data_IF_241143716675
#
_entry.id   IF_241143716675
#
_cell.length_a   1.000
_cell.length_b   1.000
_cell.length_c   1.000
_cell.angle_alpha   90.00
_cell.angle_beta   90.00
_cell.angle_gamma   90.00
#
_symmetry.space_group_name_H-M   'P 1'
#
loop_
_entity.id
_entity.type
_entity.pdbx_description
1 polymer ?
#
# COMPACT_ATOMS: atom_id res chain seq x y z
N UNK A 1 -45.43 78.71 -16.52
CA UNK A 1 -43.74 78.35 -17.37
C UNK A 1 -43.04 76.83 -16.69
N UNK A 2 -43.03 76.35 -17.48
CA UNK A 2 -42.49 75.02 -17.27
C UNK A 2 -41.76 73.83 -15.87
N UNK A 3 -43.13 72.87 -16.21
CA UNK A 3 -42.49 72.03 -14.97
C UNK A 3 -41.17 71.14 -15.75
N UNK A 4 -40.47 70.58 -14.76
CA UNK A 4 -39.74 69.64 -14.51
C UNK A 4 -40.26 68.73 -13.87
N UNK A 5 -39.37 67.30 -14.31
CA UNK A 5 -39.79 66.09 -13.56
C UNK A 5 -38.72 65.69 -12.48
N UNK A 6 -38.86 64.46 -11.46
CA UNK A 6 -38.20 64.17 -10.42
C UNK A 6 -37.09 63.06 -11.64
N UNK A 7 -35.95 62.66 -11.15
CA UNK A 7 -34.88 62.07 -11.67
C UNK A 7 -34.49 61.38 -10.16
N UNK A 8 -35.05 60.11 -9.94
CA UNK A 8 -34.13 59.53 -8.80
C UNK A 8 -33.18 59.13 -9.18
N UNK A 9 -31.80 58.92 -9.05
CA UNK A 9 -30.36 58.59 -9.09
C UNK A 9 -30.44 57.04 -8.46
N UNK A 10 -30.63 55.90 -9.11
CA UNK A 10 -30.45 55.03 -8.44
C UNK A 10 -28.80 54.23 -8.78
N UNK A 11 -28.21 54.52 -7.46
CA UNK A 11 -26.78 54.04 -7.19
C UNK A 11 -26.98 52.18 -7.70
N UNK A 12 -26.69 51.98 -8.72
CA UNK A 12 -26.14 50.50 -8.87
C UNK A 12 -24.88 49.97 -8.50
N UNK A 13 -24.61 49.39 -7.21
CA UNK A 13 -23.56 48.84 -6.98
C UNK A 13 -23.49 47.75 -7.50
N UNK A 14 -22.70 47.85 -8.50
CA UNK A 14 -21.81 46.19 -9.45
C UNK A 14 -21.14 45.78 -7.90
N UNK A 15 -21.57 44.79 -7.26
CA UNK A 15 -20.91 43.76 -6.30
C UNK A 15 -19.99 42.52 -7.56
N UNK A 16 -18.80 42.70 -7.51
CA UNK A 16 -17.55 41.89 -8.33
C UNK A 16 -17.87 40.86 -7.22
N UNK A 17 -17.92 39.70 -7.50
CA UNK A 17 -18.15 38.14 -6.84
C UNK A 17 -16.42 38.37 -6.80
N UNK A 18 -15.77 38.39 -5.87
CA UNK A 18 -14.03 37.83 -5.30
C UNK A 18 -14.50 36.59 -5.40
N UNK A 19 -13.78 36.02 -6.41
CA UNK A 19 -13.88 34.12 -6.70
C UNK A 19 -12.26 34.05 -5.72
N UNK A 20 -12.88 34.17 -4.61
CA UNK A 20 -11.29 33.16 -3.38
C UNK A 20 -11.03 32.36 -3.67
N UNK A 21 -10.22 31.81 -5.29
CA UNK A 21 -9.42 30.89 -5.04
C UNK A 21 -8.34 30.70 -3.52
N UNK A 22 -9.23 29.59 -3.05
CA UNK A 22 -9.28 28.70 -1.69
C UNK A 22 -8.21 27.85 -2.40
N UNK A 23 -6.31 28.59 -3.04
CA UNK A 23 -5.41 28.12 -2.43
C UNK A 23 -4.82 27.14 -1.66
N UNK A 24 -5.78 25.46 -1.16
CA UNK A 24 -4.49 25.34 -0.15
C UNK A 24 -3.10 25.81 0.01
N UNK A 25 -2.67 26.45 1.27
CA UNK A 25 -1.94 26.59 1.49
C UNK A 25 -0.98 24.99 1.13
N UNK A 26 0.41 25.67 0.38
CA UNK A 26 1.21 24.38 0.32
C UNK A 26 2.19 23.93 1.34
N UNK A 27 1.95 22.79 1.52
CA UNK A 27 1.99 21.43 2.89
C UNK A 27 4.06 21.81 3.10
N UNK A 28 4.06 22.04 4.40
CA UNK A 28 5.69 22.23 5.08
C UNK A 28 6.22 21.29 6.01
N UNK A 29 4.98 20.59 6.40
CA UNK A 29 5.48 19.72 7.63
C UNK A 29 5.86 18.42 7.30
N UNK A 30 7.21 17.83 7.68
CA UNK A 30 7.59 16.53 7.02
C UNK A 30 7.15 15.42 7.98
N UNK A 31 6.95 14.40 7.06
CA UNK A 31 6.21 13.21 7.69
C UNK A 31 7.16 12.61 8.92
N UNK A 32 6.16 11.83 9.78
CA UNK A 32 7.00 11.38 10.69
C UNK A 32 7.95 9.93 10.61
N UNK A 33 8.98 10.35 11.62
CA UNK A 33 10.21 9.45 10.43
C UNK A 33 9.68 7.92 11.58
N UNK A 34 10.51 6.88 9.82
CA UNK A 34 9.82 5.39 10.56
C UNK A 34 10.57 5.12 11.62
N UNK A 35 9.39 4.20 12.01
CA UNK A 35 10.01 4.08 13.45
C UNK A 35 10.23 2.20 12.85
N UNK A 36 10.50 1.15 13.74
CA UNK A 36 10.29 0.22 13.60
C UNK A 36 11.39 -1.14 12.80
N UNK A 37 12.66 0.27 12.22
CA UNK A 37 13.20 -0.26 10.73
C UNK A 37 14.09 -1.64 11.63
N UNK A 38 14.09 -2.13 10.62
CA UNK A 38 15.05 -4.00 10.57
C UNK A 38 15.74 -4.08 9.26
N UNK A 39 16.96 -4.29 9.34
CA UNK A 39 17.68 -4.85 8.10
C UNK A 39 18.01 -6.17 8.79
N UNK A 40 17.80 -7.10 7.29
CA UNK A 40 18.65 -8.31 7.98
C UNK A 40 18.67 -8.94 6.34
N UNK A 41 19.75 -10.07 6.40
CA UNK A 41 19.96 -10.63 5.04
C UNK A 41 18.89 -11.82 4.56
N UNK A 42 18.99 -11.11 3.26
CA UNK A 42 17.70 -12.32 2.73
C UNK A 42 18.76 -13.67 2.09
N UNK A 43 19.96 -13.08 1.35
CA UNK A 43 21.24 -14.27 0.98
C UNK A 43 22.17 -13.16 1.25
N UNK A 44 23.28 -14.01 0.39
CA UNK A 44 24.76 -13.59 0.26
C UNK A 44 24.70 -12.32 -0.65
N UNK A 45 23.85 -11.58 -1.17
CA UNK A 45 23.65 -10.88 -2.04
C UNK A 45 22.24 -9.99 -1.89
N UNK A 46 21.49 -10.02 -0.95
CA UNK A 46 20.05 -9.20 -0.51
C UNK A 46 19.82 -9.04 0.67
N UNK A 47 19.48 -7.52 0.91
CA UNK A 47 18.67 -7.75 2.04
C UNK A 47 17.40 -6.92 2.36
N UNK A 48 16.68 -7.72 3.25
CA UNK A 48 15.38 -7.21 4.11
C UNK A 48 15.55 -5.63 4.39
N UNK A 49 15.18 -4.78 3.70
CA UNK A 49 14.53 -3.87 5.62
C UNK A 49 13.30 -3.33 5.07
N UNK A 50 12.99 -3.76 6.20
CA UNK A 50 11.45 -3.42 6.35
C UNK A 50 11.00 -2.34 7.85
N UNK A 51 9.64 -1.52 7.71
CA UNK A 51 9.83 -0.50 9.04
C UNK A 51 7.85 -0.27 8.94
N UNK A 52 7.97 0.34 10.14
CA UNK A 52 6.21 0.44 10.35
C UNK A 52 5.69 1.91 9.39
N UNK A 53 4.61 1.90 9.39
CA UNK A 53 3.76 3.01 8.93
C UNK A 53 4.50 4.26 9.71
N UNK A 54 4.89 5.20 8.72
CA UNK A 54 4.17 6.83 9.24
C UNK A 54 3.17 7.62 9.30
N UNK A 55 3.55 8.25 9.66
CA UNK A 55 2.45 9.43 9.62
C UNK A 55 2.40 10.86 9.41
N UNK A 56 1.62 11.38 8.77
CA UNK A 56 1.57 13.02 8.29
C UNK A 56 0.55 13.56 8.52
N UNK A 57 0.15 15.60 8.59
CA UNK A 57 -0.92 15.90 8.26
C UNK A 57 -1.54 16.05 7.67
N UNK A 58 -1.04 15.80 5.93
CA UNK A 58 -1.69 15.28 4.78
C UNK A 58 -1.64 13.79 4.62
N UNK A 59 -0.72 13.57 4.09
CA UNK A 59 0.24 12.22 3.67
C UNK A 59 1.29 11.55 3.39
N UNK A 60 1.65 10.78 3.73
CA UNK A 60 2.44 10.13 3.51
C UNK A 60 2.90 9.15 2.24
N UNK A 61 3.70 9.55 0.97
CA UNK A 61 3.35 9.43 -0.19
C UNK A 61 4.55 8.72 -0.62
N UNK A 62 5.49 8.43 -0.03
CA UNK A 62 6.57 7.12 -0.45
C UNK A 62 7.48 7.23 0.83
N UNK A 63 8.18 6.11 0.63
CA UNK A 63 9.51 5.82 1.77
C UNK A 63 10.95 6.01 0.62
N UNK A 64 12.20 6.32 1.17
CA UNK A 64 13.08 6.04 0.66
C UNK A 64 14.19 5.44 1.27
N UNK A 65 14.68 4.43 0.93
CA UNK A 65 16.00 3.31 1.44
C UNK A 65 17.07 4.23 1.14
N UNK A 66 17.94 4.21 2.06
CA UNK A 66 19.39 4.72 2.04
C UNK A 66 20.35 3.00 2.13
N UNK A 67 21.85 3.05 1.57
CA UNK A 67 22.80 2.36 1.60
C UNK A 67 23.66 2.83 2.06
N UNK A 68 24.38 2.52 3.25
CA UNK A 68 25.63 3.60 3.08
C UNK A 68 25.64 5.23 3.08
N UNK A 69 24.41 5.83 3.32
CA UNK A 69 24.05 6.77 3.39
C UNK A 69 24.12 7.20 1.84
N UNK A 70 23.77 6.33 1.06
CA UNK A 70 23.44 6.37 -0.19
C UNK A 70 22.06 6.15 -0.86
N UNK A 71 21.19 7.14 -1.39
CA UNK A 71 19.45 6.24 -1.64
C UNK A 71 19.38 5.02 -2.47
N UNK A 72 19.30 3.83 -2.33
CA UNK A 72 18.85 3.10 -3.11
C UNK A 72 17.82 3.01 -3.83
N UNK A 73 16.86 3.38 -3.21
CA UNK A 73 15.28 3.18 -3.86
C UNK A 73 14.50 3.97 -3.18
N UNK A 74 13.04 4.39 -4.08
CA UNK A 74 12.19 5.16 -3.50
C UNK A 74 10.88 4.25 -3.59
N UNK A 75 9.45 4.21 -3.11
CA UNK A 75 8.81 3.26 -2.87
C UNK A 75 7.64 3.93 -2.57
N UNK A 76 6.47 3.65 -3.02
CA UNK A 76 5.21 4.13 -3.02
C UNK A 76 5.13 3.87 -1.23
N UNK A 77 4.26 5.09 -0.74
CA UNK A 77 3.65 4.84 0.80
C UNK A 77 2.88 4.08 1.28
N UNK A 78 2.42 3.26 0.62
CA UNK A 78 1.79 1.97 0.56
C UNK A 78 3.12 0.63 0.94
N UNK A 79 4.16 0.75 0.68
CA UNK A 79 5.13 -0.70 1.21
C UNK A 79 5.76 0.11 2.14
N UNK A 80 5.85 -0.86 3.44
CA UNK A 80 6.74 -0.89 4.31
C UNK A 80 7.54 -2.05 4.05
N UNK A 81 8.45 -2.19 3.15
CA UNK A 81 9.64 -3.40 2.93
C UNK A 81 9.73 -3.25 1.58
N UNK A 82 11.45 -3.80 1.26
CA UNK A 82 11.90 -3.79 0.38
C UNK A 82 13.04 -4.77 0.52
N UNK A 83 13.27 -5.45 -0.98
CA UNK A 83 14.88 -6.24 -0.80
C UNK A 83 15.92 -5.32 -1.62
N UNK A 84 16.97 -4.79 -1.15
CA UNK A 84 18.19 -4.55 -1.66
C UNK A 84 19.06 -5.17 -2.07
N UNK A 85 18.91 -5.88 -3.25
CA UNK A 85 19.21 -6.60 -4.08
C UNK A 85 21.16 -6.77 -4.71
N UNK A 86 22.17 -7.25 -5.32
CA UNK A 86 23.47 -6.86 -5.98
C UNK A 86 24.18 -6.43 -4.90
N UNK A 87 23.80 -6.97 -3.78
CA UNK A 87 24.95 -6.24 -2.49
C UNK A 87 26.26 -7.68 -2.63
N UNK A 88 27.38 -7.67 -1.84
CA UNK A 88 28.80 -8.43 -1.55
C UNK A 88 28.49 -8.99 -0.55
N UNK A 89 28.87 -10.72 -1.00
CA UNK A 89 28.89 -11.37 0.15
C UNK A 89 29.63 -10.93 1.20
N UNK A 90 29.51 -11.38 2.57
CA UNK A 90 30.41 -11.13 3.39
C UNK A 90 30.63 -9.84 4.23
N UNK A 91 29.79 -9.33 3.56
CA UNK A 91 29.84 -7.66 3.47
C UNK A 91 28.81 -6.72 4.56
N UNK A 92 29.29 -5.66 5.59
CA UNK A 92 28.47 -5.30 6.38
C UNK A 92 27.81 -3.63 5.47
N UNK A 93 26.29 -3.58 5.36
CA UNK A 93 25.78 -2.59 4.98
C UNK A 93 24.92 -1.95 6.35
N UNK A 94 24.74 -0.62 6.45
CA UNK A 94 24.17 0.22 7.08
C UNK A 94 22.95 0.63 6.59
N UNK A 95 21.54 0.33 7.19
CA UNK A 95 20.11 0.62 6.29
C UNK A 95 20.05 2.18 7.20
N UNK A 96 19.12 3.24 6.53
CA UNK A 96 18.11 3.88 6.59
C UNK A 96 16.77 4.26 6.29
N UNK A 97 16.17 4.55 6.32
CA UNK A 97 14.65 4.85 6.05
C UNK A 97 14.61 6.22 5.98
N UNK A 98 13.73 7.02 5.42
CA UNK A 98 12.97 8.53 5.30
C UNK A 98 11.58 8.38 4.37
N UNK A 99 10.65 8.98 5.32
CA UNK A 99 9.33 9.14 4.46
C UNK A 99 9.15 9.89 4.15
N UNK A 100 8.49 10.25 3.05
CA UNK A 100 8.49 11.57 1.67
C UNK A 100 6.86 11.86 1.93
N UNK A 101 6.53 13.04 1.85
CA UNK A 101 4.95 13.62 1.29
C UNK A 101 4.72 14.10 -0.16
N UNK A 102 3.98 14.73 -0.61
CA UNK A 102 3.32 15.04 -1.73
C UNK A 102 4.42 16.44 -1.84
N UNK A 103 3.68 17.13 -0.85
CA UNK A 103 4.99 18.41 -1.19
C UNK A 103 6.27 18.07 -1.17
N UNK A 104 7.22 16.99 -1.43
CA UNK A 104 8.24 16.53 -1.43
C UNK A 104 8.91 16.98 -0.26
N UNK A 105 8.82 17.00 1.10
CA UNK A 105 9.11 17.46 2.62
C UNK A 105 9.28 15.92 3.13
N UNK A 106 10.68 15.74 3.69
CA UNK A 106 11.50 14.34 3.38
C UNK A 106 11.87 14.42 5.66
N UNK A 107 10.95 13.21 5.82
CA UNK A 107 11.26 13.05 7.31
C UNK A 107 12.82 13.43 7.53
N UNK A 108 13.46 12.89 9.08
CA UNK A 108 14.71 12.90 9.77
C UNK A 108 14.80 11.43 9.27
N UNK A 109 16.00 10.85 8.91
CA UNK A 109 16.57 9.07 9.05
C UNK A 109 15.86 8.73 10.10
N UNK A 110 15.48 7.55 9.83
CA UNK A 110 15.67 6.32 10.74
C UNK A 110 16.74 6.21 11.63
N UNK A 111 16.51 5.43 12.71
CA UNK A 111 17.74 5.30 13.56
C UNK A 111 18.37 4.24 12.58
N UNK A 112 19.61 4.27 12.07
CA UNK A 112 20.59 3.02 11.22
C UNK A 112 20.77 2.08 11.71
N UNK A 113 20.63 1.11 10.87
CA UNK A 113 20.62 -0.19 11.49
C UNK A 113 21.66 -1.18 10.46
N UNK A 114 22.82 -1.63 10.99
CA UNK A 114 23.77 -2.49 10.78
C UNK A 114 23.48 -4.17 10.05
N UNK A 115 23.68 -4.45 9.10
CA UNK A 115 23.34 -5.81 8.91
C UNK A 115 24.65 -6.08 7.79
N UNK A 116 24.95 -7.65 8.04
CA UNK A 116 26.00 -8.48 7.11
C UNK A 116 25.52 -9.65 6.63
N UNK A 117 26.32 -9.44 5.33
CA UNK A 117 25.46 -10.61 4.13
C UNK A 117 26.28 -11.78 4.42
N UNK A 118 25.66 -12.80 4.47
CA UNK A 118 26.66 -14.28 4.79
C UNK A 118 27.27 -14.40 3.72
N UNK A 119 28.20 -15.59 3.87
CA UNK A 119 28.63 -16.09 2.48
C UNK A 119 28.17 -16.69 1.62
N UNK A 120 28.70 -16.48 0.38
CA UNK A 120 28.11 -16.69 -0.85
C UNK A 120 28.04 -18.50 -0.76
N UNK A 121 27.36 -19.27 -1.01
CA UNK A 121 27.26 -20.69 -1.49
C UNK A 121 26.79 -20.91 -2.87
N UNK A 122 28.00 -20.79 -3.51
CA UNK A 122 27.95 -20.45 -4.86
C UNK A 122 26.89 -21.76 -5.94
N UNK A 123 27.24 -23.11 -5.20
CA UNK A 123 26.61 -24.34 -6.29
C UNK A 123 25.81 -24.80 -5.26
N UNK A 124 25.18 -24.23 -4.07
CA UNK A 124 24.03 -24.51 -3.49
C UNK A 124 22.59 -24.38 -4.34
N UNK A 125 22.10 -25.52 -4.58
CA UNK A 125 20.93 -25.53 -5.33
C UNK A 125 19.78 -26.60 -4.70
N UNK A 126 19.88 -27.02 -2.90
CA UNK A 126 18.78 -27.70 -2.20
C UNK A 126 18.25 -26.50 -1.27
N UNK A 127 16.84 -26.43 -2.02
CA UNK A 127 16.24 -25.38 -0.97
C UNK A 127 16.23 -26.21 0.31
N UNK A 128 15.56 -25.47 0.85
CA UNK A 128 15.48 -25.34 2.74
C UNK A 128 14.30 -26.50 2.72
N UNK A 129 14.37 -27.48 3.80
CA UNK A 129 12.50 -27.71 3.92
C UNK A 129 11.96 -27.42 4.41
N UNK A 130 10.59 -27.79 3.79
CA UNK A 130 9.30 -26.74 4.44
C UNK A 130 8.79 -26.58 5.53
N UNK A 131 8.82 -25.09 6.20
CA UNK A 131 8.37 -24.92 7.65
C UNK A 131 7.10 -26.03 7.95
N UNK A 132 7.62 -26.31 9.31
CA UNK A 132 6.15 -27.16 10.14
C UNK A 132 5.98 -26.80 10.90
N UNK A 133 4.53 -27.36 11.73
CA UNK A 133 4.37 -26.92 13.38
C UNK A 133 3.79 -25.55 13.41
N UNK A 134 3.59 -25.03 12.03
CA UNK A 134 2.71 -22.94 11.67
C UNK A 134 1.87 -23.26 12.33
N UNK A 135 1.69 -22.24 13.36
CA UNK A 135 0.63 -21.77 14.15
C UNK A 135 0.26 -20.34 14.36
N UNK A 136 -0.66 -19.81 14.89
CA UNK A 136 -0.33 -18.10 15.51
C UNK A 136 -1.40 -17.87 16.11
N UNK A 137 -1.32 -16.55 16.76
CA UNK A 137 -2.11 -16.04 17.97
C UNK A 137 -2.34 -14.43 17.15
N UNK A 138 -3.85 -14.02 17.45
CA UNK A 138 -3.61 -12.76 17.68
C UNK A 138 -3.35 -12.27 18.26
N UNK A 139 -2.54 -10.75 18.34
CA UNK A 139 -2.01 -9.86 19.08
C UNK A 139 -3.27 -8.97 19.04
N UNK A 140 -3.98 -8.29 19.85
CA UNK A 140 -5.23 -7.44 19.65
C UNK A 140 -5.60 -7.22 18.49
N UNK A 141 -6.14 -6.58 18.00
CA UNK A 141 -7.04 -6.53 16.44
C UNK A 141 -6.16 -5.79 14.81
N UNK A 142 -5.17 -5.88 15.52
CA UNK A 142 -4.45 -5.35 14.21
C UNK A 142 -3.20 -5.81 13.96
N UNK A 143 -3.22 -7.02 14.57
CA UNK A 143 -1.79 -7.53 14.53
C UNK A 143 -2.01 -9.39 15.02
N UNK A 144 -0.92 -10.18 14.17
CA UNK A 144 -1.15 -11.44 14.49
C UNK A 144 0.62 -11.74 14.67
N UNK A 145 0.83 -12.83 15.57
CA UNK A 145 2.28 -13.51 15.98
C UNK A 145 1.88 -15.10 15.42
N UNK A 146 2.92 -15.09 14.53
CA UNK A 146 3.00 -16.78 13.42
C UNK A 146 4.12 -17.11 14.56
N UNK A 147 3.60 -18.23 14.80
CA UNK A 147 5.26 -19.60 15.38
C UNK A 147 5.41 -20.83 14.62
N UNK A 148 6.47 -21.35 14.59
CA UNK A 148 6.84 -22.20 13.59
C UNK A 148 8.05 -23.16 14.01
N UNK A 149 8.10 -24.57 13.51
CA UNK A 149 9.34 -25.22 13.78
C UNK A 149 10.41 -24.54 12.90
N UNK A 150 11.85 -24.48 13.18
CA UNK A 150 13.68 -24.64 12.34
C UNK A 150 13.07 -25.79 11.02
N UNK A 151 13.53 -24.86 10.00
CA UNK A 151 13.61 -25.49 8.73
C UNK A 151 15.49 -26.52 8.49
N UNK A 152 15.34 -27.26 8.28
CA UNK A 152 16.29 -27.76 8.01
C UNK A 152 16.94 -27.42 6.70
N UNK A 153 18.59 -27.55 6.62
CA UNK A 153 18.99 -27.28 5.69
C UNK A 153 20.70 -27.52 5.51
N UNK A 154 21.31 -27.72 4.26
CA UNK A 154 22.31 -28.44 4.05
C UNK A 154 23.40 -26.80 4.26
N UNK A 155 22.92 -26.01 3.93
CA UNK A 155 23.85 -24.31 3.53
C UNK A 155 23.34 -23.47 5.10
N UNK A 156 22.25 -24.15 5.15
CA UNK A 156 21.49 -23.49 6.28
C UNK A 156 20.85 -21.81 6.35
N UNK A 157 19.36 -22.07 6.68
CA UNK A 157 18.51 -21.14 6.52
C UNK A 157 18.73 -19.63 6.70
N UNK A 158 18.57 -18.58 6.01
CA UNK A 158 19.50 -17.01 6.19
C UNK A 158 17.97 -16.64 6.61
N UNK A 159 16.98 -16.80 6.22
CA UNK A 159 15.31 -16.17 6.13
C UNK A 159 14.32 -17.10 6.49
N UNK A 160 13.28 -16.76 7.04
CA UNK A 160 11.67 -17.32 6.29
C UNK A 160 11.00 -15.59 6.44
N UNK A 161 9.80 -16.23 5.31
CA UNK A 161 9.35 -15.04 4.75
C UNK A 161 7.78 -15.47 4.96
N UNK A 162 7.14 -14.30 5.45
CA UNK A 162 5.69 -14.62 5.63
C UNK A 162 5.10 -14.27 4.69
N UNK A 163 4.55 -15.10 3.97
CA UNK A 163 3.61 -14.57 2.67
C UNK A 163 1.37 -14.49 3.08
N UNK A 164 1.47 -13.55 2.51
CA UNK A 164 -0.44 -13.45 2.78
C UNK A 164 -0.89 -13.57 1.04
N UNK A 165 -1.33 -14.46 1.09
CA UNK A 165 -1.91 -15.26 -0.74
C UNK A 165 -0.06 -15.19 -1.64
N UNK A 166 0.40 -14.56 -2.45
CA UNK A 166 1.35 -14.67 -2.99
C UNK A 166 2.16 -13.50 -2.73
N UNK A 167 1.45 -12.53 -1.62
CA UNK A 167 2.38 -11.32 -1.48
C UNK A 167 3.55 -11.75 0.08
N UNK A 168 4.57 -11.19 -0.20
CA UNK A 168 5.57 -11.36 0.88
C UNK A 168 5.00 -10.00 1.70
N UNK A 169 4.69 -10.39 2.85
CA UNK A 169 3.91 -9.24 3.51
C UNK A 169 5.29 -8.99 4.89
N UNK A 170 6.05 -10.21 5.16
CA UNK A 170 7.56 -9.62 6.23
C UNK A 170 8.44 -10.57 6.23
N UNK A 171 9.48 -10.63 6.79
CA UNK A 171 10.84 -11.37 6.84
C UNK A 171 11.13 -11.25 8.22
N UNK A 172 11.66 -12.51 8.85
CA UNK A 172 12.38 -12.29 9.75
C UNK A 172 13.67 -13.77 9.50
N UNK A 173 15.12 -12.86 10.25
CA UNK A 173 15.84 -14.07 10.18
C UNK A 173 16.05 -15.44 10.45
N UNK A 174 16.76 -16.34 9.79
CA UNK A 174 16.93 -17.66 9.61
C UNK A 174 16.99 -17.84 11.33
N UNK A 175 17.37 -17.58 12.14
CA UNK A 175 17.05 -17.87 13.54
C UNK A 175 16.33 -17.48 14.32
N UNK A 176 15.57 -17.33 13.80
CA UNK A 176 14.06 -16.65 14.53
C UNK A 176 12.86 -18.03 13.61
N UNK A 177 11.86 -18.13 14.50
CA UNK A 177 11.10 -18.99 14.13
C UNK A 177 9.69 -18.31 14.88
N UNK A 178 9.88 -17.38 14.91
CA UNK A 178 8.52 -16.28 15.36
C UNK A 178 8.69 -15.25 14.57
N UNK A 179 7.51 -14.43 14.32
CA UNK A 179 7.26 -13.08 13.68
C UNK A 179 5.64 -12.59 13.79
N UNK A 180 5.95 -11.33 13.97
CA UNK A 180 4.72 -10.38 14.54
C UNK A 180 4.65 -10.03 13.05
N UNK A 181 3.29 -9.77 12.65
CA UNK A 181 2.46 -8.89 11.57
C UNK A 181 1.43 -8.06 12.07
N UNK A 182 2.15 -6.69 11.29
CA UNK A 182 1.37 -5.74 11.81
C UNK A 182 0.21 -4.88 10.69
N UNK A 183 -0.26 -4.16 10.82
CA UNK A 183 -0.96 -3.52 10.15
C UNK A 183 -1.77 -4.06 9.20
N UNK A 184 -2.72 -5.26 9.71
CA UNK A 184 -3.93 -5.91 9.67
C UNK A 184 -5.23 -4.92 10.12
N UNK A 185 -6.11 -5.54 9.82
CA UNK A 185 -7.44 -4.43 9.71
C UNK A 185 -8.36 -5.17 11.03
N UNK A 186 -9.28 -4.92 11.94
CA UNK A 186 -9.81 -5.54 12.93
C UNK A 186 -10.77 -6.83 12.15
N UNK A 187 -11.22 -7.78 13.14
CA UNK A 187 -12.57 -8.37 12.26
C UNK A 187 -12.10 -9.31 11.40
N UNK A 188 -11.05 -9.40 10.85
CA UNK A 188 -11.15 -9.64 9.16
C UNK A 188 -10.31 -10.91 9.65
N UNK A 189 -10.48 -11.94 8.60
CA UNK A 189 -9.86 -12.88 8.47
C UNK A 189 -8.61 -13.21 7.38
N UNK A 190 -7.29 -13.93 7.95
CA UNK A 190 -6.31 -13.66 6.89
C UNK A 190 -5.94 -15.19 6.73
N UNK A 191 -5.22 -15.40 5.74
CA UNK A 191 -4.41 -16.69 5.72
C UNK A 191 -3.07 -16.64 5.76
N UNK A 192 -2.02 -16.97 6.23
CA UNK A 192 -0.45 -16.81 6.17
C UNK A 192 0.26 -17.99 5.46
N UNK A 193 1.07 -17.96 4.89
CA UNK A 193 2.42 -19.41 4.87
C UNK A 193 3.21 -18.23 4.91
N UNK A 194 4.50 -19.49 5.15
CA UNK A 194 5.97 -19.39 5.42
C UNK A 194 6.72 -20.04 4.23
N UNK A 195 7.30 -19.28 4.19
CA UNK A 195 8.68 -20.17 3.37
C UNK A 195 10.07 -20.09 4.28
N UNK A 196 10.64 -20.78 3.87
CA UNK A 196 12.65 -20.87 4.34
C UNK A 196 13.35 -20.10 3.24
N UNK A 197 13.94 -19.69 3.39
CA UNK A 197 15.13 -19.49 2.30
C UNK A 197 16.33 -19.34 2.48
N UNK A 198 17.47 -19.79 1.90
CA UNK A 198 19.10 -20.50 1.96
C UNK A 198 19.94 -18.79 1.28
N UNK A 199 21.04 -19.10 1.63
CA UNK A 199 22.06 -18.19 1.35
C UNK A 199 22.26 -17.77 -0.39
N UNK A 200 21.70 -19.15 -0.92
CA UNK A 200 21.76 -18.89 -2.62
C UNK A 200 20.43 -18.68 -3.25
N UNK A 201 19.80 -18.39 -2.70
CA UNK A 201 18.28 -17.84 -3.08
C UNK A 201 17.29 -18.80 -3.26
N UNK A 202 17.57 -20.47 -2.55
CA UNK A 202 17.12 -21.13 -2.99
C UNK A 202 15.73 -21.06 -1.56
N UNK A 203 14.41 -21.41 -1.92
CA UNK A 203 13.11 -20.99 -1.30
C UNK A 203 13.03 -22.54 -1.29
N UNK A 204 12.37 -22.49 0.30
CA UNK A 204 11.75 -23.77 0.13
C UNK A 204 10.17 -23.82 -0.30
N UNK A 205 9.09 -24.42 -0.36
CA UNK A 205 7.68 -25.02 -0.65
C UNK A 205 7.23 -23.90 0.38
N UNK A 206 5.92 -23.33 0.37
CA UNK A 206 5.40 -22.66 1.51
C UNK A 206 4.68 -23.72 2.41
N UNK A 207 4.61 -23.16 3.73
CA UNK A 207 4.22 -23.88 4.83
C UNK A 207 3.00 -24.18 4.78
N UNK A 208 2.16 -25.35 5.64
CA UNK A 208 0.31 -25.18 5.70
C UNK A 208 -0.02 -24.11 5.97
N UNK A 209 -1.34 -23.33 5.40
CA UNK A 209 -1.57 -22.47 5.77
C UNK A 209 -2.32 -22.20 7.12
N UNK A 210 -1.84 -20.67 7.87
CA UNK A 210 -2.58 -20.85 8.92
C UNK A 210 -3.49 -19.61 8.94
N UNK A 211 -5.03 -19.74 9.25
CA UNK A 211 -6.17 -19.19 8.74
C UNK A 211 -6.51 -18.15 10.44
N UNK A 212 -6.24 -16.87 10.28
CA UNK A 212 -6.52 -16.09 11.69
C UNK A 212 -7.21 -15.17 11.52
N UNK A 213 -8.06 -14.80 12.34
CA UNK A 213 -9.45 -13.70 12.47
C UNK A 213 -8.86 -12.93 13.79
N UNK A 214 -8.43 -11.54 12.65
CA UNK A 214 -8.21 -10.57 14.04
C UNK A 214 -9.10 -10.34 15.08
N UNK A 215 -8.84 -10.01 16.26
CA UNK A 215 -9.77 -9.30 17.21
C UNK A 215 -10.71 -8.19 16.34
N UNK A 216 -12.15 -8.10 17.14
CA UNK A 216 -12.63 -6.58 16.63
C UNK A 216 -12.54 -5.82 17.20
N UNK A 217 -12.07 -4.58 16.76
CA UNK A 217 -11.91 -3.25 17.40
C UNK A 217 -12.99 -2.34 18.15
N UNK A 218 -13.26 -1.62 19.30
CA UNK A 218 -14.67 -1.23 20.71
C UNK A 218 -14.35 -0.25 19.53
N UNK A 219 -16.02 0.09 18.66
CA UNK A 219 -16.39 0.58 18.19
C UNK A 219 -16.11 1.04 16.40
N UNK A 220 -15.31 0.13 16.58
CA UNK A 220 -15.72 -0.44 14.94
C UNK A 220 -16.59 -1.06 14.31
N UNK A 221 -17.63 -0.74 13.42
CA UNK A 221 -18.29 -1.09 12.79
C UNK A 221 -17.55 -1.97 11.57
N UNK A 222 -17.73 -3.22 10.99
CA UNK A 222 -17.07 -4.38 10.02
C UNK A 222 -16.56 -3.01 9.08
N UNK A 223 -14.95 -3.33 8.81
CA UNK A 223 -14.49 -2.35 7.97
C UNK A 223 -15.42 -2.27 6.23
N UNK A 224 -16.16 -1.33 6.03
CA UNK A 224 -16.43 -1.26 5.18
C UNK A 224 -15.46 -0.92 3.39
N UNK A 225 -14.97 -2.06 3.38
CA UNK A 225 -13.81 -2.25 2.12
C UNK A 225 -14.40 -1.74 0.93
N UNK A 226 -15.85 -1.77 0.55
CA UNK A 226 -16.32 -1.30 -0.48
C UNK A 226 -16.50 0.03 -1.40
N UNK A 227 -15.79 0.24 -2.15
CA UNK A 227 -15.97 1.70 -2.87
C UNK A 227 -17.28 2.51 -2.87
N UNK A 228 -17.56 3.48 -2.63
CA UNK A 228 -19.05 3.37 -2.65
C UNK A 228 -19.68 4.55 -3.67
N UNK A 229 -20.83 5.34 -3.75
CA UNK A 229 -21.22 6.35 -4.86
C UNK A 229 -20.32 6.26 -6.17
N UNK A 230 -20.19 5.07 -6.45
CA UNK A 230 -19.72 4.74 -7.81
C UNK A 230 -20.88 5.30 -8.87
N UNK A 231 -20.29 6.46 -9.70
CA UNK A 231 -20.80 7.02 -11.08
C UNK A 231 -20.29 6.46 -12.44
N UNK A 232 -20.87 5.84 -13.40
CA UNK A 232 -20.98 6.06 -14.86
C UNK A 232 -21.44 6.61 -15.75
N UNK A 233 -20.56 7.65 -16.39
CA UNK A 233 -21.60 8.45 -17.49
C UNK A 233 -20.65 8.44 -18.29
N UNK A 234 -21.66 7.61 -19.79
CA UNK A 234 -21.08 7.45 -21.34
C UNK A 234 -21.03 9.35 -21.67
N UNK A 235 -20.14 9.43 -22.60
CA UNK A 235 -19.92 10.54 -23.52
C UNK A 235 -19.34 9.99 -24.78
N UNK A 236 -19.01 11.00 -25.80
CA UNK A 236 -18.58 10.44 -26.97
C UNK A 236 -17.20 9.52 -26.85
N UNK A 237 -16.88 8.24 -26.89
CA UNK A 237 -15.72 7.80 -27.18
C UNK A 237 -14.64 7.74 -25.25
N UNK A 238 -15.84 7.74 -24.86
CA UNK A 238 -15.60 7.70 -23.10
C UNK A 238 -16.16 7.20 -21.80
N UNK A 239 -15.90 6.83 -21.20
CA UNK A 239 -17.07 6.55 -19.71
C UNK A 239 -15.66 7.42 -19.02
N UNK A 240 -16.46 8.12 -18.04
CA UNK A 240 -16.38 8.89 -16.81
C UNK A 240 -16.77 8.55 -15.87
N UNK A 241 -15.95 7.94 -14.45
CA UNK A 241 -16.46 7.03 -13.75
C UNK A 241 -15.85 8.24 -12.48
N UNK A 242 -16.80 8.15 -11.52
CA UNK A 242 -16.47 8.76 -10.28
C UNK A 242 -16.91 8.12 -8.99
N UNK A 243 -16.38 7.85 -8.02
CA UNK A 243 -16.70 6.95 -6.48
C UNK A 243 -15.74 7.65 -5.15
N UNK A 244 -16.66 7.20 -4.09
CA UNK A 244 -15.88 7.07 -3.06
C UNK A 244 -15.13 6.33 -2.26
N UNK A 245 -13.41 6.10 -2.08
CA UNK A 245 -12.59 5.03 -1.67
C UNK A 245 -13.13 4.69 -0.02
N UNK A 246 -13.29 3.67 0.34
CA UNK A 246 -13.63 2.72 1.07
C UNK A 246 -12.28 3.78 2.48
N UNK A 247 -13.11 4.09 3.66
CA UNK A 247 -12.38 4.72 4.69
C UNK A 247 -11.50 3.55 5.82
N UNK A 248 -10.42 3.27 4.98
CA UNK A 248 -9.36 2.62 6.11
C UNK A 248 -8.43 2.89 6.80
N UNK A 249 -8.59 3.96 7.14
CA UNK A 249 -7.87 4.67 8.38
C UNK A 249 -5.95 4.67 7.29
N UNK A 250 -5.92 4.49 6.09
CA UNK A 250 -4.79 4.84 6.11
C UNK A 250 -4.74 5.03 4.09
N UNK A 251 -4.10 5.31 3.05
CA UNK A 251 -4.18 5.57 2.18
C UNK A 251 -4.86 4.32 0.94
N UNK A 252 -5.31 4.30 0.13
CA UNK A 252 -6.38 3.50 -0.96
C UNK A 252 -5.59 3.67 -2.16
N UNK A 253 -3.96 3.73 -2.59
CA UNK A 253 -3.56 3.43 -3.42
C UNK A 253 -3.94 3.18 -4.97
N UNK A 254 -4.43 1.87 -5.06
CA UNK A 254 -4.92 1.06 -6.51
C UNK A 254 -6.75 0.74 -6.24
N UNK A 255 -7.08 0.67 -7.10
CA UNK A 255 -8.49 0.18 -7.90
C UNK A 255 -8.49 -0.76 -8.86
N UNK A 256 -9.21 -2.08 -8.80
CA UNK A 256 -9.53 -2.56 -10.01
C UNK A 256 -10.39 -2.61 -10.53
N UNK A 257 -10.92 -2.17 -11.80
CA UNK A 257 -11.75 -1.84 -12.32
C UNK A 257 -12.24 -2.88 -13.36
N UNK A 258 -13.52 -3.20 -13.44
CA UNK A 258 -13.82 -4.18 -13.95
C UNK A 258 -15.61 -3.60 -15.02
N UNK A 259 -14.78 -4.08 -16.37
CA UNK A 259 -16.23 -4.33 -16.96
C UNK A 259 -16.56 -5.71 -17.61
N UNK A 260 -18.02 -5.97 -17.32
CA UNK A 260 -18.76 -7.24 -17.93
C UNK A 260 -18.43 -8.11 -17.03
N UNK A 261 -17.63 -7.89 -15.90
CA UNK A 261 -17.19 -8.78 -15.07
C UNK A 261 -15.91 -9.40 -15.33
N UNK A 262 -15.00 -8.65 -16.07
CA UNK A 262 -13.81 -9.03 -16.62
C UNK A 262 -12.61 -7.99 -16.51
N UNK A 263 -11.50 -8.06 -15.49
CA UNK A 263 -10.11 -7.03 -15.33
C UNK A 263 -10.34 -6.20 -16.43
N UNK A 264 -10.86 -4.90 -16.14
CA UNK A 264 -10.33 -4.13 -17.85
C UNK A 264 -9.23 -3.38 -16.83
N UNK A 265 -8.55 -2.90 -16.36
CA UNK A 265 -7.57 -1.95 -15.38
C UNK A 265 -7.37 -1.93 -13.75
N UNK A 266 -6.14 -1.80 -13.97
CA UNK A 266 -5.49 -1.61 -12.64
C UNK A 266 -5.28 -0.02 -12.37
N UNK A 267 -5.78 0.99 -11.49
CA UNK A 267 -5.94 2.21 -11.29
C UNK A 267 -4.93 2.26 -10.37
N UNK A 268 -4.13 2.90 -10.62
CA UNK A 268 -2.72 2.91 -9.50
C UNK A 268 -2.73 4.62 -9.51
N UNK A 269 -3.29 4.85 -8.31
CA UNK A 269 -2.72 6.48 -7.80
C UNK A 269 -1.27 6.69 -7.72
N UNK A 270 -0.82 7.43 -8.04
CA UNK A 270 0.71 8.02 -7.60
C UNK A 270 0.78 8.07 -5.99
N UNK A 271 1.54 8.85 -5.30
CA UNK A 271 2.03 9.65 -3.92
C UNK A 271 0.93 9.70 -3.22
N UNK A 272 -0.42 10.90 -3.89
CA UNK A 272 -1.64 11.25 -3.42
C UNK A 272 -2.76 10.60 -4.27
N UNK A 273 -3.40 9.42 -3.62
CA UNK A 273 -4.55 8.94 -3.73
C UNK A 273 -5.51 10.46 -3.60
N UNK A 274 -6.83 10.13 -4.20
CA UNK A 274 -8.05 10.84 -3.42
C UNK A 274 -8.47 10.92 -2.24
N UNK A 275 -8.77 12.03 -1.40
CA UNK A 275 -8.80 11.96 0.21
C UNK A 275 -10.18 11.98 -0.04
N UNK A 276 -11.17 11.94 -1.20
CA UNK A 276 -12.33 12.00 -1.56
C UNK A 276 -12.96 11.85 -2.83
N UNK A 277 -13.54 12.25 -3.52
CA UNK A 277 -13.95 11.69 -4.67
C UNK A 277 -13.12 11.11 -5.66
N UNK A 278 -12.74 10.33 -6.15
CA UNK A 278 -11.80 9.83 -7.14
C UNK A 278 -12.50 9.56 -8.33
N UNK A 279 -11.88 10.11 -9.58
CA UNK A 279 -12.26 9.76 -10.72
C UNK A 279 -11.13 9.10 -12.30
N UNK A 280 -12.40 8.56 -12.65
CA UNK A 280 -11.21 8.20 -13.78
C UNK A 280 -12.04 8.06 -15.60
N UNK A 281 -11.05 8.54 -16.00
CA UNK A 281 -11.68 8.25 -17.48
C UNK A 281 -11.12 7.02 -18.06
N UNK A 282 -11.97 6.35 -18.79
CA UNK A 282 -11.92 4.75 -19.55
C UNK A 282 -12.09 5.56 -21.33
N UNK A 283 -11.23 5.15 -21.98
CA UNK A 283 -11.70 5.73 -23.53
C UNK A 283 -12.51 4.11 -24.03
N UNK A 284 -13.23 4.54 -24.94
CA UNK A 284 -14.21 2.98 -25.49
C UNK A 284 -14.31 3.96 -26.77
N UNK A 285 -14.22 2.54 -27.50
CA UNK A 285 -14.25 2.70 -28.98
C UNK A 285 -15.47 1.83 -29.64
N UNK A 286 -16.52 1.14 -28.73
CA UNK A 286 -17.72 0.26 -29.01
C UNK A 286 -18.43 0.98 -29.79
N UNK A 287 -19.61 0.67 -30.73
CA UNK A 287 -20.73 1.20 -31.37
C UNK A 287 -21.85 1.93 -30.24
N UNK A 288 -22.23 3.44 -30.79
CA UNK A 288 -23.33 3.93 -30.04
C UNK A 288 -24.26 2.32 -29.30
N UNK A 289 -25.00 2.91 -28.41
CA UNK A 289 -25.85 1.70 -27.41
C UNK A 289 -25.36 0.22 -27.21
N UNK A 290 -23.97 0.64 -27.26
CA UNK A 290 -23.04 -0.63 -26.36
C UNK A 290 -23.69 -0.76 -24.70
N UNK A 291 -23.57 -1.46 -24.04
CA UNK A 291 -23.71 -1.45 -22.96
C UNK A 291 -22.52 -2.08 -22.02
N UNK A 292 -22.15 -1.66 -21.03
CA UNK A 292 -20.91 -1.70 -20.38
C UNK A 292 -21.82 -2.07 -18.67
N UNK A 293 -21.52 -3.06 -17.88
CA UNK A 293 -21.57 -3.48 -16.88
C UNK A 293 -19.89 -2.96 -15.84
N UNK A 294 -20.36 -1.90 -15.28
CA UNK A 294 -18.67 -1.33 -14.04
C UNK A 294 -19.36 -1.59 -12.72
N UNK A 295 -18.11 -2.63 -12.45
CA UNK A 295 -17.74 -2.20 -10.87
C UNK A 295 -16.13 -2.17 -10.61
N UNK A 296 -16.12 -1.88 -9.35
CA UNK A 296 -14.71 -1.19 -8.86
C UNK A 296 -14.23 -1.91 -7.12
N UNK A 297 -13.01 -2.57 -7.24
CA UNK A 297 -12.64 -2.99 -5.76
C UNK A 297 -11.66 -2.48 -5.56
N UNK A 298 -11.09 -1.79 -4.56
CA UNK A 298 -10.46 -0.90 -3.73
C UNK A 298 -9.07 -1.90 -3.01
N UNK A 299 -7.37 -1.83 -2.98
CA UNK A 299 -6.63 -2.08 -2.78
C UNK A 299 -6.23 -1.61 -1.30
N UNK A 300 -6.70 -2.50 0.01
CA UNK A 300 -6.64 -1.88 0.84
C UNK A 300 -4.83 -1.88 1.81
N UNK A 301 -5.33 -0.94 2.55
CA UNK A 301 -3.84 -0.44 3.27
C UNK A 301 -2.34 -2.18 3.63
N UNK A 302 -3.56 -3.32 4.37
CA UNK A 302 -3.13 -4.53 4.81
C UNK A 302 -3.12 -5.57 3.37
N UNK A 303 -2.85 -4.69 1.89
CA UNK A 303 -2.56 -5.46 1.25
C UNK A 303 -3.52 -6.71 -0.05
N UNK A 304 -4.93 -6.57 0.87
CA UNK A 304 -5.81 -7.44 0.59
C UNK A 304 -6.65 -6.48 -0.40
N UNK A 305 -7.51 -6.85 -1.52
CA UNK A 305 -8.63 -5.97 -2.25
C UNK A 305 -9.62 -6.48 -1.56
N UNK A 306 -10.76 -5.56 -1.09
CA UNK A 306 -11.66 -5.13 -0.58
C UNK A 306 -12.51 -5.54 -1.55
N UNK A 307 -14.04 -5.69 -1.06
CA UNK A 307 -15.22 -5.85 -1.63
C UNK A 307 -15.64 -4.89 -2.95
N UNK A 308 -16.48 -5.20 -3.89
CA UNK A 308 -16.71 -4.71 -5.26
C UNK A 308 -17.67 -3.37 -4.55
N UNK A 309 -18.05 -2.09 -5.22
CA UNK A 309 -18.63 -1.45 -5.26
C UNK A 309 -20.08 -2.10 -5.94
N UNK A 310 -20.95 -1.46 -5.28
CA UNK A 310 -22.22 -1.76 -6.56
C UNK A 310 -21.96 -1.86 -7.77
N UNK A 311 -22.90 -2.72 -8.83
CA UNK A 311 -22.56 -2.43 -9.83
C UNK A 311 -23.64 -1.26 -10.90
N UNK A 312 -22.82 -0.51 -11.84
CA UNK A 312 -23.75 0.31 -12.31
C UNK A 312 -23.46 -0.37 -13.94
N UNK A 313 -24.64 0.14 -14.56
CA UNK A 313 -24.94 -0.20 -16.16
C UNK A 313 -24.86 1.35 -16.78
N UNK A 314 -24.19 1.52 -17.90
CA UNK A 314 -23.30 2.89 -19.30
C UNK A 314 -24.00 2.31 -20.36
N UNK A 315 -24.38 2.89 -20.99
CA UNK A 315 -24.55 2.53 -22.33
C UNK A 315 -23.71 4.55 -23.41
N UNK A 316 -22.72 3.24 -23.82
CA UNK A 316 -22.27 4.32 -25.16
C UNK A 316 -23.11 4.99 -25.79
N UNK A 317 -22.53 6.39 -25.84
CA UNK A 317 -23.34 7.80 -26.85
C UNK A 317 -22.92 7.54 -28.17
#
# INVERSE_FOLDING_TARGET
MQRLPTLAALACLAALPLAACTGEAKDTEPPSTPAGVTAQAGSATSVHVMWDTSSDNKAVTGYEVYENGSRVTTLPGAKHMVDVDRLRPKTAYRFTVRARDAAGNLSRPSTPISVTTPAQAADDRTPPARPTAVRGTTDGPRAVTLMWSRSADDAGVTSYDIYQEDSRVHSVPGTRTTARVTGLRPGTVYSFTIRARDAAENSSPDSRPVDLTTAPAPGDKAPNTSPTSLRAVARKGAIDLSWTPPRTGGPVPEHQLYLNGSLATTIVWGAEPPAGTATYTMTVTDAPGTRYSVKLRAKLPDGMWGDFSAQRTVVVT
#
